data_IF_039066819446
#
_entry.id   IF_039066819446
#
_cell.length_a   1.000
_cell.length_b   1.000
_cell.length_c   1.000
_cell.angle_alpha   90.00
_cell.angle_beta   90.00
_cell.angle_gamma   90.00
#
_symmetry.space_group_name_H-M   'P 1'
#
loop_
_entity.id
_entity.type
_entity.pdbx_description
1 polymer ?
#
# COMPACT_ATOMS: atom_id res chain seq x y z
N UNK A 1 -31.95 2.40 12.55
CA UNK A 1 -30.45 2.55 11.56
C UNK A 1 -29.25 2.06 12.25
N UNK A 2 -28.47 1.51 12.33
CA UNK A 2 -27.25 1.66 13.50
C UNK A 2 -26.62 2.09 11.94
N UNK A 3 -25.52 3.00 12.89
CA UNK A 3 -24.21 3.83 12.00
C UNK A 3 -23.89 2.63 11.16
N UNK A 4 -23.83 1.21 11.28
CA UNK A 4 -22.65 0.23 10.51
C UNK A 4 -23.37 0.09 9.86
N UNK A 5 -24.98 0.14 9.45
CA UNK A 5 -25.91 -0.18 9.24
C UNK A 5 -25.77 1.19 7.69
N UNK A 6 -25.78 2.18 8.11
CA UNK A 6 -25.51 3.69 7.79
C UNK A 6 -24.58 3.39 6.28
N UNK A 7 -23.32 2.88 6.88
CA UNK A 7 -22.45 2.68 6.25
C UNK A 7 -22.24 1.50 4.86
N UNK A 8 -22.81 0.91 5.23
CA UNK A 8 -22.73 -0.65 4.37
C UNK A 8 -23.69 0.28 3.35
N UNK A 9 -25.04 0.86 3.27
CA UNK A 9 -25.53 1.72 2.27
C UNK A 9 -24.95 2.59 1.67
N UNK A 10 -23.94 3.16 1.75
CA UNK A 10 -23.19 4.10 1.28
C UNK A 10 -22.54 3.85 -0.04
N UNK A 11 -22.03 4.33 -1.36
CA UNK A 11 -20.91 4.51 -1.75
C UNK A 11 -20.00 5.50 -1.76
N UNK A 12 -19.13 5.89 -1.09
CA UNK A 12 -18.06 6.87 -0.89
C UNK A 12 -17.52 7.53 -2.24
N UNK A 13 -17.84 7.04 -3.08
CA UNK A 13 -17.41 7.98 -5.05
C UNK A 13 -18.60 8.41 -5.08
N UNK A 14 -19.77 8.30 -4.74
CA UNK A 14 -21.13 8.91 -4.82
C UNK A 14 -21.22 10.22 -3.72
N UNK A 15 -21.16 9.76 -2.54
CA UNK A 15 -20.99 10.92 -1.93
C UNK A 15 -19.49 12.07 -2.30
N UNK A 16 -18.14 11.39 -2.28
CA UNK A 16 -17.47 12.44 -2.99
C UNK A 16 -18.12 13.42 -3.92
N UNK A 17 -18.86 12.87 -4.84
CA UNK A 17 -19.40 13.44 -6.21
C UNK A 17 -20.09 14.75 -5.83
N UNK A 18 -20.99 14.37 -4.75
CA UNK A 18 -22.27 14.85 -3.85
C UNK A 18 -22.03 16.21 -2.99
N UNK A 19 -20.48 16.07 -2.47
CA UNK A 19 -19.38 17.06 -2.12
C UNK A 19 -19.13 18.08 -3.37
N UNK A 20 -19.25 18.14 -4.61
CA UNK A 20 -18.42 18.23 -5.71
C UNK A 20 -16.88 18.03 -5.81
N UNK A 21 -16.55 17.08 -5.88
CA UNK A 21 -15.18 17.00 -5.67
C UNK A 21 -15.34 16.15 -7.41
N UNK A 22 -14.02 16.20 -8.17
CA UNK A 22 -14.39 15.86 -9.43
C UNK A 22 -13.11 14.88 -9.47
N UNK A 23 -14.06 13.64 -9.08
CA UNK A 23 -13.39 12.15 -9.20
C UNK A 23 -13.23 11.23 -10.86
N UNK A 24 -12.19 11.19 -11.14
CA UNK A 24 -11.59 10.61 -12.58
C UNK A 24 -12.37 9.06 -12.11
N UNK A 25 -12.10 8.69 -13.52
CA UNK A 25 -12.31 7.29 -13.79
C UNK A 25 -11.61 6.20 -13.00
N UNK A 26 -10.75 6.57 -12.67
CA UNK A 26 -9.27 5.85 -11.75
C UNK A 26 -9.70 6.12 -10.37
N UNK A 27 -10.51 6.92 -9.84
CA UNK A 27 -10.64 7.31 -7.91
C UNK A 27 -10.28 8.34 -7.80
N UNK A 28 -9.32 9.05 -8.86
CA UNK A 28 -8.69 10.07 -8.46
C UNK A 28 -8.87 11.78 -8.20
N UNK A 29 -8.90 12.30 -7.44
CA UNK A 29 -9.03 13.99 -7.58
C UNK A 29 -8.34 14.90 -6.87
N UNK A 30 -8.62 16.09 -7.01
CA UNK A 30 -7.76 17.21 -5.91
C UNK A 30 -8.24 17.05 -4.13
N UNK A 31 -7.36 17.22 -3.71
CA UNK A 31 -7.47 17.23 -2.27
C UNK A 31 -8.53 18.25 -1.48
N UNK A 32 -8.97 18.45 -0.97
CA UNK A 32 -9.99 19.57 -0.80
C UNK A 32 -9.55 19.89 0.37
N UNK A 33 -8.61 19.27 1.53
CA UNK A 33 -7.68 19.66 2.66
C UNK A 33 -6.45 20.05 2.37
N UNK A 34 -6.26 20.10 1.22
CA UNK A 34 -4.86 21.18 1.55
C UNK A 34 -5.38 21.97 0.06
N UNK A 35 -4.01 22.55 -0.40
CA UNK A 35 -3.54 22.88 -1.61
C UNK A 35 -3.07 22.15 -2.65
N UNK A 36 -3.33 21.80 -3.13
CA UNK A 36 -2.99 20.51 -4.28
C UNK A 36 -2.70 21.66 -5.76
N UNK A 37 -2.07 21.15 -6.72
CA UNK A 37 -2.00 21.12 -8.32
C UNK A 37 -2.22 19.71 -8.99
N UNK A 38 -2.19 18.95 -8.09
CA UNK A 38 -1.73 17.67 -8.68
C UNK A 38 -2.96 16.69 -8.20
N UNK A 39 -3.86 15.51 -8.38
CA UNK A 39 -4.84 14.79 -7.90
C UNK A 39 -3.74 14.11 -6.90
N UNK A 40 -4.08 14.14 -5.42
CA UNK A 40 -3.56 13.14 -4.29
C UNK A 40 -4.83 12.53 -3.74
N UNK A 41 -5.40 13.03 -3.73
CA UNK A 41 -6.61 12.26 -2.98
C UNK A 41 -7.48 11.36 -3.90
N UNK A 42 -7.69 10.15 -3.16
CA UNK A 42 -7.93 8.43 -3.62
C UNK A 42 -8.62 7.99 -3.35
N UNK A 43 -10.09 7.78 -4.15
CA UNK A 43 -11.07 7.17 -3.40
C UNK A 43 -11.01 5.38 -4.09
N UNK A 44 -11.24 4.75 -3.32
CA UNK A 44 -11.34 3.23 -3.21
C UNK A 44 -12.62 2.78 -3.49
N UNK A 45 -13.32 2.47 -4.71
CA UNK A 45 -14.84 1.78 -4.49
C UNK A 45 -15.21 0.54 -3.67
N UNK A 46 -13.83 -0.41 -3.52
CA UNK A 46 -13.97 -1.96 -3.10
C UNK A 46 -13.58 -1.45 -1.54
N UNK A 47 -12.87 -0.88 -1.44
CA UNK A 47 -12.67 -0.34 -0.04
C UNK A 47 -13.61 0.41 0.60
N UNK A 48 -13.80 1.24 0.14
CA UNK A 48 -15.11 1.96 0.71
C UNK A 48 -14.62 3.24 1.38
N UNK A 49 -12.91 3.28 1.15
CA UNK A 49 -12.04 4.73 1.73
C UNK A 49 -11.48 5.68 0.41
N UNK A 50 -11.50 7.12 1.21
CA UNK A 50 -10.52 7.83 0.30
C UNK A 50 -9.22 8.00 0.96
N UNK A 51 -8.08 8.60 0.68
CA UNK A 51 -7.39 8.40 1.77
C UNK A 51 -5.95 10.02 0.23
N UNK A 52 -5.66 10.67 0.72
CA UNK A 52 -4.66 11.54 0.73
C UNK A 52 -3.31 10.85 0.24
N UNK A 53 -2.57 10.90 -0.35
CA UNK A 53 -1.11 10.42 -0.44
C UNK A 53 -0.09 11.49 -0.38
N UNK A 54 -0.25 12.68 -0.09
CA UNK A 54 0.29 13.84 0.24
C UNK A 54 0.76 14.19 1.31
N UNK A 55 2.39 14.18 1.92
CA UNK A 55 2.56 14.29 2.55
C UNK A 55 2.26 15.89 3.75
N UNK A 56 1.80 16.44 2.77
CA UNK A 56 1.75 17.48 3.22
C UNK A 56 -0.32 17.89 3.76
N UNK A 57 -0.52 17.04 4.22
CA UNK A 57 -2.33 17.03 4.25
C UNK A 57 -2.57 15.68 5.34
N UNK A 58 -3.15 16.26 6.63
CA UNK A 58 -3.25 15.46 7.45
C UNK A 58 -4.72 14.95 7.49
N UNK A 59 -5.53 14.57 6.59
CA UNK A 59 -6.60 13.71 6.42
C UNK A 59 -6.52 12.16 6.31
N UNK A 60 -5.10 12.06 6.20
CA UNK A 60 -5.18 10.35 6.05
C UNK A 60 -6.16 9.78 5.43
N UNK A 61 -6.59 8.39 5.71
CA UNK A 61 -6.94 7.71 5.43
C UNK A 61 -8.93 8.14 6.23
N UNK A 62 -9.74 7.57 5.29
CA UNK A 62 -11.14 8.61 5.60
C UNK A 62 -12.10 7.05 5.37
N UNK A 63 -12.90 7.00 5.83
CA UNK A 63 -13.84 6.32 5.21
C UNK A 63 -15.06 7.60 4.95
N UNK A 64 -16.50 7.05 4.49
CA UNK A 64 -17.71 8.14 4.18
C UNK A 64 -18.00 9.04 5.45
N UNK A 65 -18.03 8.54 6.74
CA UNK A 65 -18.18 9.94 7.37
C UNK A 65 -17.09 10.50 7.89
N UNK A 66 -16.05 10.28 7.92
CA UNK A 66 -15.13 10.91 8.45
C UNK A 66 -14.74 12.14 7.63
N UNK A 67 -14.65 11.59 6.09
CA UNK A 67 -14.36 12.83 4.81
C UNK A 67 -15.94 13.68 4.83
N UNK A 68 -17.08 13.13 5.21
CA UNK A 68 -17.89 14.41 5.25
C UNK A 68 -18.01 15.26 6.41
N UNK A 69 -17.46 14.88 7.71
CA UNK A 69 -17.10 15.52 8.68
C UNK A 69 -16.06 16.44 8.93
N UNK A 70 -15.13 15.99 7.90
CA UNK A 70 -13.66 16.84 7.65
C UNK A 70 -14.04 17.48 6.44
N UNK A 71 -15.26 17.94 5.24
CA UNK A 71 -15.11 18.21 4.24
C UNK A 71 -15.97 19.52 4.96
N UNK A 72 -17.21 19.47 5.98
CA UNK A 72 -17.84 20.17 6.25
C UNK A 72 -17.86 20.98 8.04
N UNK A 73 -16.62 20.39 8.46
CA UNK A 73 -16.29 20.43 9.45
C UNK A 73 -17.30 20.46 10.88
N UNK A 74 -18.41 19.25 10.39
CA UNK A 74 -19.53 18.47 11.12
C UNK A 74 -19.48 17.53 11.97
N UNK A 75 -19.84 17.83 13.16
CA UNK A 75 -20.19 16.93 14.23
C UNK A 75 -20.88 15.38 14.04
N UNK A 76 -21.06 14.32 14.76
CA UNK A 76 -21.39 13.35 13.91
C UNK A 76 -22.71 13.47 13.72
N UNK A 77 -23.49 13.62 14.68
CA UNK A 77 -24.43 13.88 14.91
C UNK A 77 -25.40 14.60 12.98
N UNK A 78 -25.32 15.92 12.90
CA UNK A 78 -25.51 16.23 11.52
C UNK A 78 -24.85 15.72 10.26
N UNK A 79 -23.69 15.06 10.27
CA UNK A 79 -23.13 14.20 9.30
C UNK A 79 -24.60 13.14 9.01
N UNK A 80 -24.88 12.13 9.99
CA UNK A 80 -25.20 11.45 9.99
C UNK A 80 -27.35 11.88 9.45
N UNK A 81 -27.51 12.77 9.74
CA UNK A 81 -28.76 13.56 9.37
C UNK A 81 -28.43 13.59 7.65
N UNK A 82 -27.04 14.11 6.95
CA UNK A 82 -26.84 14.52 5.80
C UNK A 82 -26.10 13.21 5.11
N UNK A 83 -26.18 12.20 5.97
CA UNK A 83 -25.85 10.99 5.23
C UNK A 83 -27.41 9.99 4.76
N UNK A 84 -28.53 10.13 5.48
CA UNK A 84 -29.34 9.59 5.49
C UNK A 84 -29.79 9.54 4.16
N UNK A 85 -30.45 10.56 3.39
CA UNK A 85 -31.24 10.55 2.45
C UNK A 85 -30.38 9.88 0.96
N UNK A 86 -28.83 9.51 0.96
CA UNK A 86 -27.59 8.79 0.56
C UNK A 86 -28.04 7.35 0.79
N UNK A 87 -28.83 7.14 1.60
CA UNK A 87 -28.83 5.54 1.71
C UNK A 87 -29.33 5.17 1.28
N UNK A 88 -28.74 4.04 0.32
CA UNK A 88 -29.42 3.42 -1.09
C UNK A 88 -28.69 3.49 -2.17
N UNK A 89 -27.50 4.70 -2.27
CA UNK A 89 -26.92 4.81 -3.29
C UNK A 89 -25.52 3.59 -3.36
N UNK A 90 -25.29 2.95 -3.03
CA UNK A 90 -24.55 1.79 -2.76
C UNK A 90 -25.50 0.45 -3.58
N UNK A 91 -25.19 0.79 -4.94
CA UNK A 91 -25.17 -0.57 -5.27
C UNK A 91 -24.41 -1.68 -5.26
N UNK A 92 -25.52 -2.45 -4.95
CA UNK A 92 -24.69 -3.65 -4.30
C UNK A 92 -23.71 -4.03 -4.97
N UNK A 93 -22.30 -4.36 -4.70
CA UNK A 93 -21.46 -4.83 -5.41
C UNK A 93 -21.70 -6.50 -5.95
N UNK A 94 -22.18 -6.33 -7.21
CA UNK A 94 -22.85 -7.27 -8.03
C UNK A 94 -21.66 -8.52 -7.50
N UNK A 95 -22.10 -9.42 -6.76
CA UNK A 95 -21.34 -10.27 -5.70
C UNK A 95 -19.84 -10.62 -7.45
N UNK A 96 -18.93 -10.27 -7.07
CA UNK A 96 -17.96 -10.51 -7.55
C UNK A 96 -18.01 -11.75 -7.32
N UNK A 97 -18.08 -12.80 -7.67
CA UNK A 97 -17.57 -14.55 -7.68
C UNK A 97 -16.47 -14.18 -7.30
N UNK A 98 -16.18 -14.54 -5.65
CA UNK A 98 -14.85 -14.79 -5.01
C UNK A 98 -13.98 -14.82 -6.12
N UNK A 99 -12.67 -13.87 -6.39
CA UNK A 99 -11.62 -14.01 -7.34
C UNK A 99 -11.14 -15.20 -7.01
N UNK A 100 -10.62 -15.99 -8.03
CA UNK A 100 -10.22 -17.21 -7.48
C UNK A 100 -9.27 -16.87 -6.43
N UNK A 101 -9.11 -18.21 -5.79
CA UNK A 101 -8.04 -17.74 -4.62
C UNK A 101 -7.03 -18.08 -4.74
N UNK A 102 -6.30 -16.83 -5.02
CA UNK A 102 -4.63 -16.92 -5.54
C UNK A 102 -4.23 -18.03 -4.99
N UNK A 103 -3.10 -18.67 -5.62
CA UNK A 103 -3.21 -20.04 -5.03
C UNK A 103 -2.09 -19.57 -3.63
N UNK A 104 -2.52 -20.13 -2.60
CA UNK A 104 -1.80 -19.64 -1.48
C UNK A 104 -0.43 -20.40 -1.49
N UNK A 105 0.80 -18.73 -1.75
CA UNK A 105 1.92 -19.25 -2.35
C UNK A 105 2.49 -19.43 -0.45
N UNK A 106 3.02 -20.54 -0.89
CA UNK A 106 3.76 -21.19 1.02
C UNK A 106 5.02 -20.15 0.74
N UNK A 107 4.86 -18.85 1.14
CA UNK A 107 6.59 -17.92 1.36
C UNK A 107 7.29 -19.09 1.91
N UNK A 108 7.15 -19.69 2.89
CA UNK A 108 8.42 -20.53 3.64
C UNK A 108 9.00 -21.43 2.72
N UNK A 109 8.23 -22.00 2.13
CA UNK A 109 9.00 -23.00 1.09
C UNK A 109 9.49 -22.12 0.23
N UNK A 110 8.75 -21.20 -0.49
CA UNK A 110 9.71 -20.27 -2.03
C UNK A 110 10.71 -19.65 -0.90
N UNK A 111 10.94 -19.41 -0.26
CA UNK A 111 12.04 -18.72 0.17
C UNK A 111 13.29 -19.66 0.91
N UNK A 112 13.05 -21.15 0.85
CA UNK A 112 13.73 -21.92 1.52
C UNK A 112 14.86 -22.50 -0.26
N UNK A 113 13.68 -22.22 -1.34
CA UNK A 113 13.87 -22.93 -2.52
C UNK A 113 14.78 -22.11 -3.29
N UNK A 114 14.89 -20.34 -3.15
CA UNK A 114 15.59 -19.19 -2.95
C UNK A 114 16.60 -18.79 -2.63
N UNK A 115 16.57 -19.11 -1.18
CA UNK A 115 18.21 -19.03 -0.37
C UNK A 115 18.95 -19.67 -1.00
N UNK A 116 19.48 -20.95 -1.57
CA UNK A 116 20.61 -21.08 -2.34
C UNK A 116 21.10 -19.84 -3.42
N UNK A 117 20.07 -20.04 -4.08
CA UNK A 117 20.12 -19.05 -5.21
C UNK A 117 20.98 -17.47 -5.17
N UNK A 118 20.96 -16.74 -3.95
CA UNK A 118 21.93 -16.16 -3.36
C UNK A 118 23.61 -15.94 -3.67
N UNK A 119 24.12 -17.15 -3.25
CA UNK A 119 25.16 -17.46 -3.54
C UNK A 119 25.72 -17.75 -4.67
N UNK A 120 24.82 -18.06 -5.46
CA UNK A 120 25.12 -18.42 -7.12
C UNK A 120 24.96 -17.65 -7.70
N UNK A 121 24.88 -16.60 -7.22
CA UNK A 121 24.40 -14.79 -8.44
C UNK A 121 25.51 -14.09 -8.16
N UNK A 122 26.75 -13.81 -8.90
CA UNK A 122 27.65 -12.59 -8.64
C UNK A 122 26.21 -11.07 -8.53
N UNK A 123 25.42 -10.88 -9.22
CA UNK A 123 24.90 -9.53 -9.60
C UNK A 123 24.40 -9.36 -7.73
N UNK A 124 23.90 -10.55 -7.24
CA UNK A 124 23.05 -10.64 -5.88
C UNK A 124 24.52 -10.10 -4.95
N UNK A 125 24.83 -10.66 -4.86
CA UNK A 125 26.59 -10.86 -3.97
C UNK A 125 26.85 -9.70 -4.34
N UNK A 126 27.30 -9.06 -5.55
CA UNK A 126 27.89 -7.38 -5.54
C UNK A 126 26.88 -6.36 -5.20
N UNK A 127 25.72 -6.70 -4.94
CA UNK A 127 25.22 -5.66 -4.83
C UNK A 127 24.84 -5.80 -3.40
N UNK A 128 24.70 -6.90 -2.48
CA UNK A 128 24.98 -6.90 -0.83
C UNK A 128 26.30 -6.20 -0.31
N UNK A 129 27.08 -6.71 -0.96
CA UNK A 129 28.47 -6.19 -0.56
C UNK A 129 28.63 -4.78 -0.67
N UNK A 130 28.00 -3.92 -1.55
CA UNK A 130 28.01 -2.55 -1.78
C UNK A 130 27.29 -2.14 -1.19
N UNK A 131 26.52 -2.72 -0.11
CA UNK A 131 25.75 -2.45 0.78
C UNK A 131 26.45 -2.86 2.35
N UNK A 132 27.43 -3.40 2.18
CA UNK A 132 28.50 -3.59 3.68
C UNK A 132 27.52 -4.52 3.89
N UNK A 133 26.61 -5.51 3.77
CA UNK A 133 26.25 -6.76 4.29
C UNK A 133 26.20 -7.92 3.51
N UNK A 134 26.99 -8.50 4.34
CA UNK A 134 27.88 -10.33 4.13
C UNK A 134 26.81 -11.24 3.93
N UNK A 135 26.66 -11.61 2.42
CA UNK A 135 25.87 -12.31 1.97
C UNK A 135 26.08 -14.01 2.51
N UNK A 136 27.11 -14.28 3.62
CA UNK A 136 27.45 -15.62 3.87
C UNK A 136 26.71 -15.90 5.25
N UNK A 137 26.90 -14.55 6.28
CA UNK A 137 25.94 -14.73 7.31
C UNK A 137 24.45 -13.88 6.98
N UNK A 138 24.02 -13.38 6.52
CA UNK A 138 23.03 -12.31 6.10
C UNK A 138 21.64 -13.70 5.36
N UNK A 139 20.42 -13.88 6.13
CA UNK A 139 19.45 -14.80 6.01
C UNK A 139 18.77 -13.95 4.76
N UNK A 140 18.97 -14.35 3.39
CA UNK A 140 19.06 -13.40 2.18
C UNK A 140 18.36 -14.58 1.47
N UNK A 141 17.57 -14.48 0.34
CA UNK A 141 17.25 -15.06 -0.77
C UNK A 141 17.31 -14.55 -2.42
N UNK A 142 17.43 -14.93 -3.04
CA UNK A 142 17.52 -14.19 -4.13
C UNK A 142 16.70 -14.78 -5.73
N UNK A 143 15.90 -13.81 -5.88
CA UNK A 143 15.02 -14.36 -7.16
C UNK A 143 15.57 -13.86 -8.54
N UNK A 144 15.56 -14.73 -9.59
CA UNK A 144 16.17 -13.95 -10.92
C UNK A 144 14.52 -13.98 -11.48
N UNK A 145 13.43 -13.94 -10.87
CA UNK A 145 12.40 -14.28 -11.98
C UNK A 145 11.41 -15.20 -12.52
N UNK A 146 11.90 -16.50 -12.43
CA UNK A 146 11.55 -18.03 -12.35
C UNK A 146 10.46 -18.57 -11.51
N UNK A 147 10.81 -18.29 -10.57
CA UNK A 147 9.53 -19.10 -9.05
C UNK A 147 8.99 -18.27 -8.49
N UNK A 148 9.17 -16.59 -8.89
CA UNK A 148 8.43 -16.08 -8.72
C UNK A 148 8.13 -14.58 -9.49
N UNK A 149 7.35 -14.41 -10.40
CA UNK A 149 6.88 -13.40 -11.65
C UNK A 149 6.96 -12.04 -10.97
N UNK A 150 6.51 -11.96 -9.58
CA UNK A 150 5.96 -10.44 -9.29
C UNK A 150 7.87 -9.91 -8.72
N UNK A 151 8.36 -10.47 -8.34
CA UNK A 151 9.34 -10.39 -7.50
C UNK A 151 11.34 -10.52 -8.42
N UNK A 152 11.08 -10.30 -9.39
CA UNK A 152 12.11 -10.63 -10.33
C UNK A 152 13.37 -9.71 -10.27
N UNK A 153 14.46 -10.42 -9.87
CA UNK A 153 15.49 -9.74 -9.65
C UNK A 153 16.15 -9.30 -8.31
N UNK A 154 15.11 -9.72 -7.34
CA UNK A 154 14.94 -8.93 -6.13
C UNK A 154 15.88 -10.20 -5.33
N UNK A 155 16.75 -8.90 -4.13
CA UNK A 155 16.92 -9.93 -2.63
C UNK A 155 15.93 -10.06 -1.90
N UNK A 156 15.50 -11.05 -1.17
CA UNK A 156 14.43 -11.14 -0.12
C UNK A 156 15.27 -11.61 0.76
N UNK A 157 14.80 -10.86 2.02
CA UNK A 157 14.88 -10.80 3.61
C UNK A 157 13.30 -11.70 3.82
N UNK A 158 13.24 -12.52 5.01
CA UNK A 158 12.24 -12.81 5.74
C UNK A 158 11.95 -12.11 6.90
N UNK A 159 10.61 -11.79 6.93
CA UNK A 159 10.27 -11.32 8.08
C UNK A 159 9.95 -12.23 9.27
N UNK A 160 10.58 -11.46 10.35
CA UNK A 160 10.18 -12.63 11.65
C UNK A 160 9.52 -11.58 12.53
N UNK A 161 8.69 -12.77 13.05
CA UNK A 161 7.23 -11.73 13.71
C UNK A 161 7.06 -12.31 15.30
N UNK A 162 7.41 -11.97 16.44
CA UNK A 162 7.99 -12.55 17.46
C UNK A 162 7.18 -13.10 17.99
N UNK A 163 5.79 -12.88 17.57
CA UNK A 163 4.75 -13.85 18.07
C UNK A 163 4.11 -15.08 17.50
N UNK A 164 4.65 -15.91 17.48
CA UNK A 164 4.08 -17.38 16.92
C UNK A 164 5.22 -17.83 15.99
N UNK A 165 5.94 -19.20 16.35
CA UNK A 165 7.17 -19.88 15.37
C UNK A 165 6.47 -19.50 13.79
N UNK A 166 6.47 -18.81 12.89
CA UNK A 166 5.69 -19.01 11.98
C UNK A 166 6.17 -17.85 11.31
N UNK A 167 7.73 -17.76 9.83
CA UNK A 167 7.74 -16.84 9.06
C UNK A 167 6.87 -16.97 8.26
N UNK A 168 6.36 -15.43 7.98
CA UNK A 168 6.10 -14.89 7.06
C UNK A 168 7.07 -14.26 6.09
N UNK A 169 7.52 -14.85 4.81
CA UNK A 169 8.12 -14.31 4.18
C UNK A 169 7.90 -13.33 3.36
N UNK A 170 7.90 -11.79 4.47
CA UNK A 170 7.91 -10.73 3.76
C UNK A 170 9.15 -10.32 2.69
N UNK A 171 9.30 -10.17 1.48
CA UNK A 171 10.06 -9.94 0.85
C UNK A 171 9.94 -8.19 0.92
N UNK A 172 11.24 -8.16 1.28
CA UNK A 172 11.67 -6.57 1.40
C UNK A 172 12.44 -6.67 0.02
N UNK A 173 12.08 -6.83 -1.00
CA UNK A 173 12.73 -6.82 -1.98
C UNK A 173 13.21 -5.45 -2.66
N UNK A 174 14.47 -5.40 -2.72
CA UNK A 174 15.48 -4.04 -2.65
C UNK A 174 15.79 -4.86 -4.40
N UNK A 175 15.71 -3.47 -4.99
CA UNK A 175 15.71 -3.75 -6.71
C UNK A 175 17.34 -3.82 -7.04
N UNK A 176 17.98 -4.88 -7.19
CA UNK A 176 19.18 -4.94 -8.18
C UNK A 176 18.64 -4.35 -9.67
N UNK A 177 19.51 -3.17 -9.66
CA UNK A 177 19.31 -3.28 -11.66
C UNK A 177 17.88 -1.27 -11.64
N UNK A 178 18.53 -0.57 -12.31
CA UNK A 178 18.24 0.71 -11.79
C UNK A 178 16.68 1.26 -12.46
N UNK A 179 15.53 0.76 -12.63
CA UNK A 179 14.73 0.55 -13.31
C UNK A 179 13.25 0.41 -12.22
N UNK A 180 12.78 0.08 -11.27
CA UNK A 180 11.80 -0.57 -11.01
C UNK A 180 11.42 -0.59 -9.42
N UNK A 181 10.61 0.58 -8.97
CA UNK A 181 10.13 1.05 -7.18
C UNK A 181 9.81 -0.60 -6.53
N UNK A 182 10.39 0.15 -5.51
CA UNK A 182 10.61 -1.15 -4.37
C UNK A 182 9.15 -1.52 -3.75
N UNK A 183 8.67 -3.01 -3.98
CA UNK A 183 7.61 -3.81 -4.54
C UNK A 183 7.79 -4.86 -2.82
N UNK A 184 6.79 -3.94 -1.58
CA UNK A 184 6.52 -4.85 -0.46
C UNK A 184 5.46 -5.76 -0.76
N UNK A 185 5.81 -6.77 -0.74
CA UNK A 185 4.57 -8.27 -0.71
C UNK A 185 3.83 -8.28 0.74
N UNK A 186 3.29 -7.73 1.18
CA UNK A 186 2.29 -7.92 2.42
C UNK A 186 1.13 -8.72 2.29
N UNK A 187 1.31 -10.00 3.63
CA UNK A 187 0.20 -11.03 3.28
C UNK A 187 -0.84 -9.86 4.71
N UNK A 188 -2.41 -10.05 4.40
CA UNK A 188 -2.99 -9.67 5.41
C UNK A 188 -3.09 -9.91 6.95
N UNK A 189 -2.01 -9.33 7.34
CA UNK A 189 -2.12 -8.85 8.86
C UNK A 189 -0.98 -8.41 9.73
N UNK A 190 -1.23 -7.11 10.07
CA UNK A 190 0.06 -6.88 10.90
C UNK A 190 0.23 -4.93 10.00
N UNK A 191 0.56 -4.27 10.64
CA UNK A 191 0.58 -3.05 10.07
C UNK A 191 2.07 -2.52 10.24
N UNK A 192 2.93 -2.30 9.19
CA UNK A 192 4.29 -1.56 9.28
C UNK A 192 4.09 -0.27 8.06
N UNK A 193 4.54 0.48 9.27
CA UNK A 193 4.59 2.05 8.04
C UNK A 193 5.88 2.39 7.47
N UNK A 194 5.81 2.13 5.96
CA UNK A 194 7.24 2.76 5.47
C UNK A 194 7.64 4.22 5.48
N UNK A 195 8.73 4.22 6.86
CA UNK A 195 9.33 6.16 6.97
C UNK A 195 10.22 5.91 5.00
N UNK A 196 10.44 7.05 4.12
CA UNK A 196 10.71 7.20 3.38
C UNK A 196 12.12 7.61 4.10
N UNK A 197 12.97 7.04 3.84
CA UNK A 197 14.54 7.39 4.33
C UNK A 197 14.78 8.69 3.50
N UNK A 198 14.86 10.14 3.71
CA UNK A 198 15.61 10.98 2.60
C UNK A 198 16.68 10.83 2.52
N UNK A 199 16.99 11.17 0.69
CA UNK A 199 18.25 10.44 0.24
C UNK A 199 19.17 11.94 0.80
N UNK A 200 20.43 11.57 1.38
CA UNK A 200 21.00 12.45 1.72
C UNK A 200 21.75 13.63 0.22
N UNK A 201 21.25 14.74 0.53
CA UNK A 201 21.67 15.60 -0.96
C UNK A 201 23.14 15.44 -0.60
N UNK A 202 23.94 14.98 -2.40
CA UNK A 202 25.00 15.18 -2.57
C UNK A 202 25.76 16.43 -2.58
N UNK A 203 26.52 16.71 -1.38
CA UNK A 203 27.16 17.65 -1.09
C UNK A 203 27.95 17.99 -2.26
N UNK A 204 28.30 18.94 -3.53
CA UNK A 204 28.98 19.64 -4.36
C UNK A 204 30.42 20.10 -3.33
N UNK A 205 30.99 19.24 -3.39
CA UNK A 205 32.52 19.94 -2.68
C UNK A 205 33.35 20.36 -3.79
N UNK A 206 33.22 21.47 -4.64
CA UNK A 206 33.79 22.71 -5.45
C UNK A 206 35.27 22.42 -5.00
N UNK A 207 36.03 21.90 -6.27
CA UNK A 207 37.51 22.66 -6.36
C UNK A 207 37.83 23.49 -6.23
N UNK A 208 38.80 24.45 -5.54
CA UNK A 208 39.40 25.12 -5.22
C UNK A 208 40.43 24.95 -5.04
#
# INVERSE_FOLDING_TARGET
>A
MNIQELKSKLDIVEIGRELGLQIGKNGSCLCPFHKDKKPSLFFSKEKQLATCFSGNCDAGSMDVIALVQKFYSWELPKVLEWLQPYAGMAQTPKTKTAAPIKSVINYQQLFKKLQPKLGQSSKARDYLTGRHLDYKTLEAAFNNGKDHPSLKYCVIFPLKIKAHRSYHCMAEAFTAMPKTNITILKTDRDYIRVIPEKTPKKSSLSKV
#
